data_IF_557045428491
#
_entry.id   IF_557045428491
#
_cell.length_a   1.000
_cell.length_b   1.000
_cell.length_c   1.000
_cell.angle_alpha   90.00
_cell.angle_beta   90.00
_cell.angle_gamma   90.00
#
_symmetry.space_group_name_H-M   'P 1'
#
loop_
_entity.id
_entity.type
_entity.pdbx_description
1 polymer ?
#
# COMPACT_ATOMS: atom_id res chain seq x y z
N UNK A 1 -18.77 -2.28 1.29
CA UNK A 1 -17.65 -3.02 0.42
C UNK A 1 -17.38 -4.23 1.01
N UNK A 2 -17.12 -4.05 2.77
CA UNK A 2 -16.91 -5.31 3.22
C UNK A 2 -17.93 -6.37 3.20
N UNK A 3 -19.63 -5.85 3.37
CA UNK A 3 -20.70 -6.84 3.41
C UNK A 3 -20.76 -7.19 2.42
N UNK A 4 -20.43 -6.80 0.82
CA UNK A 4 -20.84 -7.55 -0.32
C UNK A 4 -19.59 -8.29 -0.71
N UNK A 5 -18.40 -7.86 -0.16
CA UNK A 5 -17.02 -9.21 -0.22
C UNK A 5 -17.42 -9.94 0.44
N UNK A 6 -18.20 -10.51 1.51
CA UNK A 6 -18.58 -11.17 2.61
C UNK A 6 -19.81 -11.78 1.87
N UNK A 7 -20.92 -11.09 1.45
CA UNK A 7 -21.75 -12.19 0.45
C UNK A 7 -21.71 -12.82 -0.74
N UNK A 8 -19.96 -12.18 -1.27
CA UNK A 8 -19.48 -12.86 -2.59
C UNK A 8 -18.45 -13.97 -1.88
N UNK A 9 -18.11 -14.18 -0.91
CA UNK A 9 -17.28 -15.00 -0.44
C UNK A 9 -15.89 -14.80 -0.71
N UNK A 10 -15.37 -13.57 -1.03
CA UNK A 10 -13.90 -12.64 -1.64
C UNK A 10 -13.72 -12.25 -0.30
N UNK A 11 -13.53 -12.66 0.83
CA UNK A 11 -12.73 -11.62 2.00
C UNK A 11 -11.31 -11.44 1.31
N UNK A 12 -10.74 -11.37 0.34
CA UNK A 12 -9.43 -11.18 -0.39
C UNK A 12 -9.65 -9.63 -1.03
N UNK A 13 -10.91 -9.63 -1.41
CA UNK A 13 -11.43 -7.89 -2.11
C UNK A 13 -11.76 -6.99 -1.15
N UNK A 14 -11.60 -7.71 0.09
CA UNK A 14 -12.59 -6.38 1.08
C UNK A 14 -10.96 -5.74 1.98
N UNK A 15 -9.97 -6.44 1.48
CA UNK A 15 -8.95 -5.47 2.44
C UNK A 15 -9.00 -4.10 2.40
N UNK A 16 -8.50 -3.41 3.54
CA UNK A 16 -8.72 -1.74 3.21
C UNK A 16 -7.73 -1.31 2.31
N UNK A 17 -6.43 -1.94 2.13
CA UNK A 17 -5.42 -1.44 1.55
C UNK A 17 -5.87 -1.86 -0.57
N UNK A 18 -6.34 -2.55 -0.58
CA UNK A 18 -7.14 -2.48 -1.96
C UNK A 18 -8.09 -1.77 -2.48
N UNK A 19 -8.21 -0.55 -1.38
CA UNK A 19 -9.14 0.02 -1.42
C UNK A 19 -8.89 1.90 -1.62
N UNK A 20 -7.60 1.60 -1.47
CA UNK A 20 -6.15 2.69 -1.07
C UNK A 20 -5.70 3.07 -3.10
N UNK A 21 -5.18 4.06 -2.78
CA UNK A 21 -4.86 4.59 -3.89
C UNK A 21 -2.81 4.65 -4.30
N UNK A 22 -2.74 3.43 -2.86
CA UNK A 22 -1.56 3.83 -2.61
C UNK A 22 -0.31 2.59 -3.63
N UNK A 23 -1.07 1.80 -3.97
CA UNK A 23 -0.87 1.14 -5.49
C UNK A 23 -0.39 2.11 -6.52
N UNK A 24 -1.52 2.54 -6.72
CA UNK A 24 -1.48 3.59 -8.26
C UNK A 24 0.07 4.49 -7.82
N UNK A 25 0.06 4.85 -6.47
CA UNK A 25 1.09 6.28 -6.60
C UNK A 25 2.43 5.23 -6.34
N UNK A 26 2.82 4.13 -6.02
CA UNK A 26 3.60 3.14 -6.02
C UNK A 26 4.39 3.09 -7.48
N UNK A 27 3.21 2.56 -8.60
CA UNK A 27 3.31 2.51 -9.66
C UNK A 27 4.19 3.91 -10.79
N UNK A 28 3.42 4.77 -10.32
CA UNK A 28 4.17 6.62 -10.91
C UNK A 28 4.98 6.59 -10.30
N UNK A 29 5.47 5.63 -9.12
CA UNK A 29 7.10 5.83 -8.59
C UNK A 29 8.10 5.50 -9.00
N UNK A 30 7.46 3.87 -9.29
CA UNK A 30 8.70 3.26 -10.37
C UNK A 30 8.32 3.74 -12.00
N UNK A 31 7.73 4.42 -12.43
CA UNK A 31 7.80 4.98 -13.55
C UNK A 31 8.60 6.13 -13.55
N UNK A 32 8.60 6.83 -12.19
CA UNK A 32 9.65 8.19 -12.25
C UNK A 32 10.39 8.06 -12.08
N UNK A 33 11.27 6.26 -11.24
CA UNK A 33 12.36 5.76 -10.99
C UNK A 33 13.18 4.88 -12.25
N UNK A 34 12.27 4.86 -13.12
CA UNK A 34 12.66 4.53 -14.53
C UNK A 34 14.00 5.38 -15.43
N UNK A 35 14.02 6.49 -14.92
CA UNK A 35 14.73 7.39 -15.76
C UNK A 35 16.19 7.37 -15.70
N UNK A 36 17.15 7.54 -16.60
CA UNK A 36 18.42 7.84 -16.40
C UNK A 36 18.84 8.69 -15.20
N UNK A 37 20.70 8.02 -14.67
CA UNK A 37 20.87 8.35 -13.35
C UNK A 37 21.26 9.92 -12.78
N UNK A 38 20.03 10.99 -13.58
CA UNK A 38 20.50 12.62 -13.38
C UNK A 38 19.33 13.16 -13.91
N UNK A 39 18.11 12.78 -14.06
CA UNK A 39 17.12 14.12 -13.93
C UNK A 39 15.82 12.49 -13.59
N UNK A 40 14.87 12.99 -12.76
CA UNK A 40 13.32 12.74 -12.57
C UNK A 40 12.65 13.45 -13.11
N UNK A 41 12.09 12.68 -14.18
CA UNK A 41 11.47 13.37 -15.48
C UNK A 41 9.95 13.02 -14.12
N UNK A 42 8.75 14.48 -13.97
CA UNK A 42 7.78 14.10 -13.37
C UNK A 42 6.60 14.20 -14.39
N UNK A 43 7.24 14.92 -15.66
CA UNK A 43 6.09 15.23 -16.45
C UNK A 43 6.30 14.10 -18.22
N UNK A 44 5.46 13.33 -18.22
CA UNK A 44 5.40 12.97 -18.95
C UNK A 44 4.50 12.97 -20.83
N UNK A 45 4.52 12.50 -21.75
CA UNK A 45 3.75 12.80 -22.51
C UNK A 45 3.12 11.17 -23.23
N UNK A 46 2.03 10.61 -22.98
CA UNK A 46 0.86 9.29 -22.72
C UNK A 46 1.91 8.48 -23.39
N UNK A 47 2.35 8.66 -24.61
CA UNK A 47 3.58 7.67 -25.55
C UNK A 47 4.87 7.35 -24.37
N UNK A 48 5.07 8.16 -23.76
CA UNK A 48 6.78 7.67 -22.95
C UNK A 48 5.98 7.13 -21.66
N UNK A 49 4.98 7.36 -21.36
CA UNK A 49 4.40 6.53 -20.09
C UNK A 49 4.17 4.86 -20.82
N UNK A 50 3.41 4.83 -21.71
CA UNK A 50 3.16 3.17 -22.33
C UNK A 50 4.47 2.74 -22.20
N UNK A 51 5.63 3.72 -22.96
CA UNK A 51 6.92 2.47 -22.66
C UNK A 51 7.43 2.96 -21.67
N UNK A 52 7.23 3.06 -20.65
CA UNK A 52 7.54 2.97 -19.56
C UNK A 52 7.03 1.51 -18.39
N UNK A 53 5.59 1.74 -18.83
CA UNK A 53 4.78 0.71 -18.21
C UNK A 53 5.07 -0.55 -18.66
N UNK A 54 5.68 -0.87 -20.19
CA UNK A 54 6.11 -2.02 -20.53
C UNK A 54 7.46 -2.25 -20.24
N UNK A 55 8.40 -1.48 -19.63
CA UNK A 55 9.30 -1.97 -19.30
C UNK A 55 9.51 -2.25 -17.69
N UNK A 56 8.41 -1.35 -16.99
CA UNK A 56 8.22 -1.99 -15.63
C UNK A 56 7.50 -3.28 -15.90
N UNK A 57 7.03 -4.19 -16.85
CA UNK A 57 6.08 -5.35 -16.74
C UNK A 57 7.68 -6.29 -17.33
N UNK A 58 8.55 -5.89 -18.22
CA UNK A 58 9.70 -6.24 -18.31
C UNK A 58 10.42 -6.73 -17.23
N UNK A 59 10.79 -5.94 -16.39
CA UNK A 59 11.52 -5.84 -15.22
C UNK A 59 10.91 -7.09 -14.51
N UNK A 60 9.43 -6.62 -13.98
CA UNK A 60 8.86 -7.63 -13.03
C UNK A 60 8.87 -9.09 -13.67
N UNK A 61 8.26 -8.92 -15.10
CA UNK A 61 8.70 -10.72 -15.47
C UNK A 61 10.16 -11.63 -15.37
N UNK A 62 10.90 -10.32 -15.69
CA UNK A 62 12.67 -10.80 -15.26
C UNK A 62 12.60 -11.37 -13.80
N UNK A 63 12.23 -10.05 -12.81
CA UNK A 63 12.38 -11.27 -11.60
C UNK A 63 11.90 -12.45 -11.38
N UNK A 64 10.14 -12.60 -11.99
CA UNK A 64 9.54 -14.10 -11.71
C UNK A 64 10.33 -15.45 -11.88
N UNK A 65 11.21 -14.87 -13.48
CA UNK A 65 11.94 -16.05 -13.98
C UNK A 65 13.07 -16.33 -13.24
N UNK A 66 13.54 -15.43 -12.63
CA UNK A 66 15.13 -15.04 -11.54
C UNK A 66 14.87 -15.57 -10.30
N UNK A 67 13.54 -15.74 -9.96
CA UNK A 67 13.11 -16.13 -8.17
C UNK A 67 13.48 -17.73 -7.87
N UNK A 68 13.91 -17.57 -6.96
CA UNK A 68 15.08 -18.72 -6.36
C UNK A 68 16.14 -18.72 -7.33
N UNK A 69 16.84 -18.42 -8.28
CA UNK A 69 17.98 -18.61 -9.13
C UNK A 69 19.36 -17.46 -8.41
N UNK A 70 18.45 -16.33 -7.82
CA UNK A 70 19.60 -15.43 -7.85
C UNK A 70 18.32 -14.40 -6.91
N UNK A 71 19.86 -14.47 -5.48
CA UNK A 71 19.35 -13.64 -4.57
C UNK A 71 19.27 -12.39 -5.18
N UNK A 72 18.18 -11.61 -4.85
CA UNK A 72 18.31 -10.26 -5.03
C UNK A 72 18.11 -9.26 -3.72
N UNK A 73 19.17 -8.62 -3.26
CA UNK A 73 19.58 -8.35 -2.06
C UNK A 73 18.58 -6.97 -1.79
N UNK A 74 17.97 -6.52 -3.03
CA UNK A 74 16.76 -5.44 -2.70
C UNK A 74 15.48 -6.23 -2.59
N UNK A 75 15.15 -6.91 -2.73
CA UNK A 75 13.92 -8.03 -2.49
C UNK A 75 14.06 -8.52 -0.96
N UNK A 76 15.18 -8.44 -0.56
CA UNK A 76 15.25 -9.24 1.12
C UNK A 76 14.54 -7.72 1.71
N UNK A 77 14.58 -6.26 1.73
CA UNK A 77 14.26 -5.17 1.66
C UNK A 77 13.14 -5.36 1.83
N UNK A 78 11.97 -5.50 0.47
CA UNK A 78 10.83 -4.91 0.36
C UNK A 78 9.88 -6.38 1.74
N UNK A 79 10.46 -7.29 1.41
CA UNK A 79 10.58 -7.79 2.70
C UNK A 79 10.04 -7.92 3.88
N UNK A 80 11.65 -7.16 4.71
CA UNK A 80 11.83 -7.19 6.10
C UNK A 80 10.79 -5.39 6.49
N UNK A 81 10.84 -5.02 5.32
CA UNK A 81 9.72 -3.66 5.49
C UNK A 81 8.24 -4.06 5.71
N UNK A 82 7.69 -5.09 5.10
CA UNK A 82 7.16 -5.91 5.33
C UNK A 82 6.46 -6.92 6.31
N UNK A 83 7.51 -6.76 7.51
CA UNK A 83 7.73 -8.21 7.97
C UNK A 83 6.44 -8.22 9.16
N UNK A 84 5.73 -7.82 8.43
CA UNK A 84 4.24 -8.39 8.47
C UNK A 84 3.45 -8.70 6.99
N UNK A 85 3.55 -9.79 6.33
CA UNK A 85 2.59 -9.66 5.20
C UNK A 85 1.20 -9.24 5.96
N UNK A 86 0.54 -8.74 5.33
CA UNK A 86 -1.10 -8.71 5.54
C UNK A 86 -1.68 -10.40 6.52
N UNK A 87 -1.23 -10.61 7.84
CA UNK A 87 -2.14 -11.41 8.35
C UNK A 87 -3.74 -10.86 7.48
N UNK A 88 -3.79 -12.70 6.80
CA UNK A 88 -5.23 -12.74 6.14
C UNK A 88 -5.86 -13.57 7.15
N UNK A 89 -6.70 -12.93 7.80
CA UNK A 89 -7.57 -13.01 8.25
C UNK A 89 -8.57 -13.71 7.53
N UNK A 90 -8.75 -14.98 7.10
CA UNK A 90 -9.35 -15.86 6.34
C UNK A 90 -11.10 -15.80 6.86
N UNK A 91 -11.48 -15.39 8.42
CA UNK A 91 -12.66 -14.77 8.27
C UNK A 91 -12.99 -13.36 8.66
N UNK A 92 -14.04 -13.06 7.81
CA UNK A 92 -14.31 -11.38 7.53
C UNK A 92 -15.24 -10.96 9.28
N UNK A 93 -14.49 -10.13 9.44
CA UNK A 93 -15.47 -9.26 11.12
C UNK A 93 -17.14 -9.73 10.85
N UNK A 94 -18.20 -10.02 11.72
CA UNK A 94 -19.02 -9.54 11.45
C UNK A 94 -19.63 -8.14 11.63
N UNK A 95 -20.76 -7.99 11.51
CA UNK A 95 -21.19 -6.65 11.36
C UNK A 95 -21.04 -6.13 12.79
N UNK A 96 -21.79 -6.99 14.07
CA UNK A 96 -21.56 -6.27 15.14
C UNK A 96 -20.05 -5.87 15.85
N UNK A 97 -18.75 -6.39 14.95
CA UNK A 97 -18.16 -6.50 15.05
C UNK A 97 -17.14 -4.99 14.98
N UNK A 98 -17.88 -4.82 13.29
CA UNK A 98 -17.62 -3.42 12.39
C UNK A 98 -17.78 -2.79 13.37
N UNK A 99 -18.95 -2.46 13.86
CA UNK A 99 -19.90 -1.54 14.33
C UNK A 99 -19.48 -1.30 15.74
N UNK A 100 -18.79 -1.57 16.42
CA UNK A 100 -18.14 -1.89 18.06
C UNK A 100 -17.00 -1.42 17.39
N UNK A 101 -15.97 -1.63 16.58
CA UNK A 101 -14.56 -0.72 16.24
C UNK A 101 -14.91 0.38 15.66
N UNK A 102 -15.85 1.10 14.77
CA UNK A 102 -15.98 2.23 14.43
C UNK A 102 -16.81 3.32 15.75
N UNK A 103 -17.58 2.65 16.57
CA UNK A 103 -17.92 3.10 17.93
C UNK A 103 -16.46 3.62 18.75
N UNK A 104 -15.74 2.69 18.82
CA UNK A 104 -14.27 2.71 19.53
C UNK A 104 -13.71 3.71 19.07
N UNK A 105 -13.55 3.43 18.12
CA UNK A 105 -12.69 4.76 17.38
C UNK A 105 -13.05 6.24 17.29
N UNK A 106 -14.77 6.19 17.04
CA UNK A 106 -14.88 7.87 17.29
C UNK A 106 -14.69 8.14 18.61
N UNK A 107 -15.18 7.75 19.53
CA UNK A 107 -14.98 7.76 20.85
C UNK A 107 -13.34 8.14 20.92
N UNK A 108 -12.23 7.05 20.48
CA UNK A 108 -10.57 7.43 20.65
C UNK A 108 -10.60 8.78 20.15
N UNK A 109 -11.05 9.30 18.86
CA UNK A 109 -11.39 10.78 17.88
C UNK A 109 -11.40 11.87 19.17
N UNK A 110 -12.75 11.45 19.44
CA UNK A 110 -12.97 12.73 20.57
C UNK A 110 -12.54 12.98 21.99
N UNK A 111 -11.89 12.14 22.55
CA UNK A 111 -10.86 12.01 23.51
C UNK A 111 -9.23 12.46 23.09
N UNK A 112 -9.09 12.36 21.88
CA UNK A 112 -7.56 12.58 21.49
C UNK A 112 -7.85 14.20 21.15
N UNK A 113 -8.93 14.87 20.51
CA UNK A 113 -9.08 16.46 20.80
C UNK A 113 -8.90 16.95 21.69
N UNK A 114 -9.15 16.34 23.02
CA UNK A 114 -9.45 16.56 24.19
C UNK A 114 -7.55 17.22 24.90
N UNK A 115 -6.77 16.31 24.13
CA UNK A 115 -5.31 16.51 24.46
C UNK A 115 -4.54 17.27 23.74
N UNK A 116 -4.66 18.53 22.85
CA UNK A 116 -4.24 19.07 22.45
C UNK A 116 -3.54 20.50 22.97
N UNK A 117 -3.99 20.65 24.38
CA UNK A 117 -3.30 22.15 24.94
C UNK A 117 -1.60 21.93 25.53
N UNK A 118 -1.52 20.38 25.71
CA UNK A 118 -0.10 20.81 26.57
C UNK A 118 1.19 20.16 26.19
N UNK A 119 2.07 20.24 25.00
CA UNK A 119 3.02 19.99 24.41
C UNK A 119 3.64 21.31 23.99
N UNK A 120 4.08 22.07 25.24
CA UNK A 120 5.11 23.13 24.57
C UNK A 120 6.31 23.14 24.21
N UNK A 121 6.16 23.65 22.62
CA UNK A 121 7.63 23.63 21.61
C UNK A 121 8.53 23.79 22.66
N UNK A 122 9.25 23.10 22.32
CA UNK A 122 10.93 23.45 22.93
C UNK A 122 11.66 22.97 21.60
N UNK A 123 12.10 24.56 21.14
CA UNK A 123 12.47 24.75 20.30
C UNK A 123 13.89 24.70 20.27
N UNK A 124 15.20 24.23 19.31
CA UNK A 124 16.47 24.64 19.64
C UNK A 124 17.50 23.55 21.02
#
# INVERSE_FOLDING_TARGET
MVRRARDLEEPESSQPWNCDSQDCEDFFRRSRSLTTCQSTVTNYSILEFTHRIRKIDFIQDSYLKLDGVVDFPSRQKAFRVSGAGPVFHSVLPEDYEIEAAVQSAFETALTKDSCVSTESCKTF
#
